data_IF_855900536299
#
_entry.id   IF_855900536299
#
_cell.length_a   1.000
_cell.length_b   1.000
_cell.length_c   1.000
_cell.angle_alpha   90.00
_cell.angle_beta   90.00
_cell.angle_gamma   90.00
#
_symmetry.space_group_name_H-M   'P 1'
#
loop_
_entity.id
_entity.type
_entity.pdbx_description
1 polymer ?
#
# COMPACT_ATOMS: atom_id res chain seq x y z
N UNK A 1 -12.36 8.83 15.34
CA UNK A 1 -13.03 8.25 13.75
C UNK A 1 -12.04 9.27 12.62
N UNK A 2 -11.32 10.43 12.93
CA UNK A 2 -10.28 11.39 12.28
C UNK A 2 -8.71 10.43 12.67
N UNK A 3 -8.46 10.04 13.69
CA UNK A 3 -7.17 9.27 14.15
C UNK A 3 -7.20 7.79 13.69
N UNK A 4 -7.89 7.42 13.50
CA UNK A 4 -8.19 6.17 12.40
C UNK A 4 -8.37 6.63 11.02
N UNK A 5 -9.07 7.52 10.20
CA UNK A 5 -9.01 7.62 8.91
C UNK A 5 -7.30 7.61 8.87
N UNK A 6 -6.64 8.49 9.82
CA UNK A 6 -5.11 8.99 9.37
C UNK A 6 -4.17 7.98 9.63
N UNK A 7 -4.42 6.84 10.13
CA UNK A 7 -3.66 5.73 10.45
C UNK A 7 -3.89 4.74 9.06
N UNK A 8 -5.11 4.93 8.54
CA UNK A 8 -5.31 3.89 7.48
C UNK A 8 -4.72 4.37 6.30
N UNK A 9 -4.70 5.76 6.22
CA UNK A 9 -4.07 6.56 4.50
C UNK A 9 -2.06 6.76 5.42
N UNK A 10 -1.65 6.62 6.45
CA UNK A 10 -0.69 6.11 6.69
C UNK A 10 0.01 4.58 5.75
N UNK A 11 -0.84 3.66 6.41
CA UNK A 11 -0.81 2.34 5.98
C UNK A 11 -0.59 2.38 4.49
N UNK A 12 -1.59 2.49 3.60
CA UNK A 12 -1.63 3.01 2.19
C UNK A 12 -0.35 3.68 1.90
N UNK A 13 0.29 4.67 1.96
CA UNK A 13 1.63 5.34 1.77
C UNK A 13 2.84 4.21 2.09
N UNK A 14 2.52 3.56 3.06
CA UNK A 14 3.64 2.42 3.59
C UNK A 14 3.45 1.42 2.52
N UNK A 15 2.63 1.35 2.22
CA UNK A 15 2.50 -0.51 1.12
C UNK A 15 2.81 0.32 -0.43
N UNK A 16 2.46 1.49 -0.72
CA UNK A 16 3.04 2.32 -1.83
C UNK A 16 4.40 2.26 -2.09
N UNK A 17 5.10 2.49 -0.96
CA UNK A 17 6.15 3.04 -0.63
C UNK A 17 6.47 1.49 -1.34
N UNK A 18 6.71 0.52 0.19
CA UNK A 18 7.29 -0.77 -0.48
C UNK A 18 7.15 -0.92 -1.95
N UNK A 19 6.16 -0.72 -2.23
CA UNK A 19 5.80 -1.41 -3.38
C UNK A 19 6.58 -1.05 -4.45
N UNK A 20 7.31 0.33 -4.66
CA UNK A 20 8.03 1.23 -5.05
C UNK A 20 9.26 0.69 -5.04
N UNK A 21 9.89 0.32 -3.86
CA UNK A 21 11.15 0.03 -3.33
C UNK A 21 11.65 -1.52 -4.09
N UNK A 22 10.21 -2.43 -3.55
CA UNK A 22 10.10 -3.80 -4.55
C UNK A 22 10.05 -3.79 -5.54
N UNK A 23 9.39 -3.06 -6.40
CA UNK A 23 9.63 -2.87 -7.93
C UNK A 23 10.87 -1.97 -8.32
N UNK A 24 11.73 -1.33 -7.26
CA UNK A 24 12.97 -1.05 -7.86
C UNK A 24 13.93 -1.90 -7.87
N UNK A 25 13.75 -2.87 -6.88
CA UNK A 25 14.95 -3.68 -6.49
C UNK A 25 14.78 -4.53 -7.65
N UNK A 26 13.40 -5.75 -7.88
CA UNK A 26 12.91 -6.60 -8.58
C UNK A 26 13.62 -6.00 -10.43
N UNK A 27 13.43 -4.90 -10.35
CA UNK A 27 13.75 -4.45 -11.93
C UNK A 27 15.34 -4.30 -12.10
N UNK A 28 16.33 -3.87 -11.20
CA UNK A 28 17.38 -3.71 -11.18
C UNK A 28 18.18 -5.18 -10.95
N UNK A 29 17.30 -6.01 -10.34
CA UNK A 29 18.37 -7.57 -10.05
C UNK A 29 18.71 -8.27 -10.82
N UNK A 30 18.14 -8.35 -12.15
CA UNK A 30 19.09 -9.13 -13.32
C UNK A 30 18.03 -10.53 -13.58
N UNK A 31 18.36 -10.95 -14.24
CA UNK A 31 18.07 -12.41 -14.80
C UNK A 31 18.18 -13.48 -13.10
N UNK A 32 18.62 -13.18 -12.41
CA UNK A 32 19.17 -14.03 -11.31
C UNK A 32 17.59 -13.47 -10.15
N UNK A 33 17.15 -12.52 -10.54
CA UNK A 33 15.49 -11.76 -9.72
C UNK A 33 14.90 -13.16 -9.41
N UNK A 34 14.30 -13.52 -11.56
CA UNK A 34 13.20 -14.65 -11.68
C UNK A 34 13.63 -15.95 -11.06
N UNK A 35 14.64 -16.50 -10.35
CA UNK A 35 14.90 -17.59 -10.18
C UNK A 35 14.05 -18.30 -8.47
N UNK A 36 13.50 -18.81 -8.56
CA UNK A 36 12.52 -19.65 -7.55
C UNK A 36 13.37 -19.40 -5.97
N UNK A 37 15.13 -19.52 -6.22
CA UNK A 37 15.91 -19.03 -4.78
C UNK A 37 15.97 -17.80 -4.42
N UNK A 38 15.79 -16.67 -5.90
CA UNK A 38 15.93 -15.24 -5.14
C UNK A 38 14.33 -14.38 -4.36
N UNK A 39 14.78 -14.37 -3.24
CA UNK A 39 13.95 -13.60 -2.79
C UNK A 39 13.17 -12.36 -3.34
N UNK A 40 13.36 -11.98 -4.05
CA UNK A 40 12.82 -10.59 -5.19
C UNK A 40 11.43 -11.05 -5.83
N UNK A 41 12.07 -12.32 -6.64
CA UNK A 41 10.36 -12.28 -6.96
C UNK A 41 9.23 -12.79 -6.17
N UNK A 42 9.70 -13.41 -5.01
CA UNK A 42 8.90 -13.79 -3.81
C UNK A 42 8.50 -12.25 -3.17
N UNK A 43 8.99 -11.36 -2.93
CA UNK A 43 8.57 -9.96 -2.32
C UNK A 43 7.77 -9.56 -3.57
N UNK A 44 8.15 -9.32 -4.87
CA UNK A 44 7.13 -9.01 -5.84
C UNK A 44 6.05 -9.46 -5.84
N UNK A 45 6.10 -10.85 -6.08
CA UNK A 45 4.55 -11.12 -6.16
C UNK A 45 3.42 -11.43 -4.51
N UNK A 46 4.07 -11.18 -3.34
CA UNK A 46 3.72 -11.24 -2.35
C UNK A 46 3.33 -9.28 -1.75
N UNK A 47 4.03 -8.43 -2.25
CA UNK A 47 3.64 -7.05 -2.54
C UNK A 47 2.35 -6.68 -3.03
N UNK A 48 2.34 -7.43 -4.12
CA UNK A 48 1.05 -7.36 -5.26
C UNK A 48 0.03 -8.07 -4.38
N UNK A 49 0.47 -9.14 -4.06
CA UNK A 49 -0.97 -9.48 -3.08
C UNK A 49 -1.37 -9.15 -1.99
N UNK A 50 -0.78 -8.43 -1.14
CA UNK A 50 -0.67 -7.82 0.16
C UNK A 50 -1.02 -5.96 -0.38
N UNK A 51 -0.88 -5.20 -1.75
CA UNK A 51 -1.67 -4.50 -2.02
C UNK A 51 -3.47 -4.36 -2.55
N UNK A 52 -3.74 -5.62 -2.32
CA UNK A 52 -5.14 -6.13 -3.07
C UNK A 52 -6.13 -5.73 -1.90
N UNK A 53 -5.25 -5.92 -0.16
CA UNK A 53 -6.05 -5.80 0.52
C UNK A 53 -7.15 -4.68 1.18
N UNK A 54 -8.34 -4.47 1.57
CA UNK A 54 -8.85 -3.69 1.45
C UNK A 54 -8.18 -2.80 2.61
N UNK A 55 -7.89 -2.46 3.75
CA UNK A 55 -7.06 -2.44 4.62
C UNK A 55 -6.46 -0.84 4.10
N UNK A 56 -5.63 -1.46 2.75
CA UNK A 56 -4.30 -0.86 2.14
C UNK A 56 -4.66 0.02 0.97
N UNK A 57 -6.39 -0.32 0.73
CA UNK A 57 -7.06 0.90 -0.29
C UNK A 57 -6.91 1.89 -0.11
N UNK A 58 -6.76 2.85 -1.52
CA UNK A 58 -6.47 4.31 -1.11
C UNK A 58 -7.98 5.04 -1.48
N UNK A 59 -9.03 4.02 -0.82
CA UNK A 59 -10.27 4.68 -0.30
C UNK A 59 -9.98 5.37 0.87
N UNK A 60 -8.73 4.76 1.96
CA UNK A 60 -8.78 5.13 3.13
C UNK A 60 -7.80 6.53 2.99
N UNK A 61 -7.30 7.45 1.81
CA UNK A 61 -6.62 8.23 1.57
C UNK A 61 -8.14 9.89 1.46
N UNK A 62 -9.02 9.20 0.77
CA UNK A 62 -10.42 9.78 0.80
C UNK A 62 -10.92 10.07 1.98
N UNK A 63 -11.12 9.50 2.75
CA UNK A 63 -11.41 9.20 3.87
C UNK A 63 -10.75 10.45 5.09
N UNK A 64 -9.27 10.00 4.91
CA UNK A 64 -8.63 10.83 5.62
C UNK A 64 -8.71 12.50 5.00
N UNK A 65 -8.92 12.50 3.56
CA UNK A 65 -8.80 13.72 3.33
C UNK A 65 -10.42 14.80 3.60
N UNK A 66 -11.67 13.91 3.86
CA UNK A 66 -12.49 14.39 4.14
C UNK A 66 -12.57 14.54 5.46
N UNK A 67 -12.07 14.11 5.96
CA UNK A 67 -11.71 14.65 7.82
C UNK A 67 -10.83 15.81 7.87
N UNK A 68 -9.97 15.94 7.05
CA UNK A 68 -8.80 17.61 6.89
C UNK A 68 -9.77 18.78 6.66
N UNK A 69 -10.95 18.39 5.63
CA UNK A 69 -11.78 19.14 5.01
C UNK A 69 -13.35 19.70 6.38
N UNK A 70 -13.27 19.08 7.04
CA UNK A 70 -13.84 19.47 8.75
C UNK A 70 -15.20 18.31 7.98
N UNK A 71 -15.22 17.77 6.95
CA UNK A 71 -16.71 16.62 6.73
C UNK A 71 -16.95 15.82 7.64
N UNK A 72 -17.98 15.76 8.44
CA UNK A 72 -18.83 15.04 9.25
C UNK A 72 -19.95 13.67 9.05
N UNK A 73 -20.05 13.41 7.55
CA UNK A 73 -20.44 12.20 7.44
C UNK A 73 -19.37 11.14 6.71
N UNK A 74 -18.37 10.89 7.46
CA UNK A 74 -17.06 10.16 6.74
C UNK A 74 -17.38 9.00 6.71
N UNK A 75 -17.54 7.74 5.52
CA UNK A 75 -17.52 6.49 5.83
C UNK A 75 -15.94 6.30 5.14
N UNK A 76 -15.67 5.16 6.64
CA UNK A 76 -14.33 4.49 6.35
C UNK A 76 -13.99 2.93 5.89
N UNK A 77 -15.37 2.67 5.07
CA UNK A 77 -15.37 1.40 5.07
C UNK A 77 -15.99 1.64 3.79
N UNK A 78 -16.00 2.67 2.82
CA UNK A 78 -16.71 2.62 1.49
C UNK A 78 -15.93 1.70 -0.05
#
# INVERSE_FOLDING_TARGET
>A
LEFQSKMRSCCVYVTETAMDAVNLAFRNGGGEALRESSDLQQCLRDMHGVAQHYMVSRTSYEAHGQHLLGMTDVDLMR
#
